data_IF_473719276158
#
_entry.id   IF_473719276158
#
_cell.length_a   1.000
_cell.length_b   1.000
_cell.length_c   1.000
_cell.angle_alpha   90.00
_cell.angle_beta   90.00
_cell.angle_gamma   90.00
#
_symmetry.space_group_name_H-M   'P 1'
#
loop_
_entity.id
_entity.type
_entity.pdbx_description
1 polymer ?
#
# COMPACT_ATOMS: atom_id res chain seq x y z
N UNK A 1 -21.86 3.23 38.82
CA UNK A 1 -22.70 3.27 40.18
C UNK A 1 -22.37 2.28 41.22
N UNK A 2 -22.49 0.98 41.20
CA UNK A 2 -22.28 -0.30 41.92
C UNK A 2 -20.94 -0.25 42.68
N UNK A 3 -19.85 -0.20 41.71
CA UNK A 3 -18.38 -0.48 42.58
C UNK A 3 -18.35 0.87 43.73
N UNK A 4 -18.55 2.10 43.30
CA UNK A 4 -18.44 2.76 44.86
C UNK A 4 -19.03 2.30 46.36
N UNK A 5 -20.06 2.04 46.06
CA UNK A 5 -20.84 1.59 46.83
C UNK A 5 -19.75 0.25 47.43
N UNK A 6 -19.57 -0.55 46.49
CA UNK A 6 -18.39 -1.84 47.07
C UNK A 6 -17.45 -1.16 47.79
N UNK A 7 -16.91 -0.11 47.09
CA UNK A 7 -15.45 0.44 48.17
C UNK A 7 -15.53 1.03 49.28
N UNK A 8 -16.95 2.07 49.67
CA UNK A 8 -17.31 2.41 50.75
C UNK A 8 -17.75 1.52 51.27
N UNK A 9 -18.30 0.33 51.17
CA UNK A 9 -18.59 -0.98 52.31
C UNK A 9 -17.34 -1.98 52.63
N UNK A 10 -16.39 -2.01 52.26
CA UNK A 10 -14.92 -2.58 52.81
C UNK A 10 -14.17 -1.12 53.51
N UNK A 11 -14.71 -0.39 53.43
CA UNK A 11 -13.72 0.78 54.06
C UNK A 11 -14.62 0.66 55.67
N UNK A 12 -15.90 0.36 55.86
CA UNK A 12 -16.81 0.56 56.74
C UNK A 12 -16.47 -0.95 57.76
N UNK A 13 -15.93 -1.65 57.10
CA UNK A 13 -15.61 -2.75 57.86
C UNK A 13 -14.66 -3.41 58.62
N UNK A 14 -13.48 -2.54 58.11
CA UNK A 14 -12.07 -2.39 58.76
C UNK A 14 -12.09 -1.89 60.12
N UNK A 15 -13.22 -0.84 60.55
CA UNK A 15 -13.28 -0.31 61.47
C UNK A 15 -13.39 -0.96 62.68
N UNK A 16 -13.58 -2.43 62.73
CA UNK A 16 -14.33 -3.23 63.78
C UNK A 16 -13.34 -4.50 63.90
N UNK A 17 -12.31 -4.38 63.48
CA UNK A 17 -11.47 -5.60 63.62
C UNK A 17 -9.90 -4.72 63.68
N UNK A 18 -8.94 -5.35 64.76
CA UNK A 18 -7.66 -4.80 65.10
C UNK A 18 -6.72 -4.72 64.58
N UNK A 19 -5.79 -3.67 64.85
CA UNK A 19 -4.31 -3.56 64.30
C UNK A 19 -4.24 -4.74 62.91
N UNK A 20 -3.94 -3.76 61.94
CA UNK A 20 -3.52 -4.14 60.47
C UNK A 20 -2.53 -3.10 60.28
N UNK A 21 -1.38 -3.25 60.09
CA UNK A 21 -0.18 -2.18 59.69
C UNK A 21 -0.73 -1.32 59.15
N UNK A 22 -0.75 0.00 58.92
CA UNK A 22 -1.54 1.09 57.95
C UNK A 22 -0.11 1.04 56.84
N UNK A 23 1.00 0.73 57.30
CA UNK A 23 2.16 1.00 55.98
C UNK A 23 1.81 -0.39 54.38
N UNK A 24 1.43 -1.40 54.90
CA UNK A 24 0.93 -2.26 54.11
C UNK A 24 -0.69 -2.22 53.53
N UNK A 25 -1.34 -1.61 54.38
CA UNK A 25 -3.00 -1.34 53.82
C UNK A 25 -3.12 -0.44 52.46
N UNK A 26 -2.21 0.81 53.08
CA UNK A 26 -2.18 1.53 51.76
C UNK A 26 -1.68 1.35 50.72
N UNK A 27 -0.31 0.55 51.11
CA UNK A 27 0.34 -0.01 49.29
C UNK A 27 -0.11 -0.86 48.87
N UNK A 28 -1.63 -2.05 49.29
CA UNK A 28 -2.46 -2.87 48.88
C UNK A 28 -3.37 -2.08 47.95
N UNK A 29 -4.04 -1.36 48.91
CA UNK A 29 -4.68 -0.49 48.12
C UNK A 29 -4.24 0.60 46.95
N UNK A 30 -3.16 1.13 47.11
CA UNK A 30 -2.31 1.86 45.78
C UNK A 30 -2.12 1.05 44.46
N UNK A 31 -1.95 -0.44 45.05
CA UNK A 31 -1.61 -1.87 44.02
C UNK A 31 -3.13 -1.63 43.32
N UNK A 32 -3.78 -2.05 44.16
CA UNK A 32 -5.33 -2.40 43.54
C UNK A 32 -5.67 -0.96 42.17
N UNK A 33 -5.34 0.38 42.95
CA UNK A 33 -6.14 1.44 42.27
C UNK A 33 -5.56 1.29 40.93
N UNK A 34 -3.79 1.39 41.13
CA UNK A 34 -3.26 1.06 40.16
C UNK A 34 -3.19 0.01 38.96
N UNK A 35 -3.52 -1.61 39.39
CA UNK A 35 -3.90 -2.48 38.22
C UNK A 35 -5.39 -1.53 37.60
N UNK A 36 -6.45 -1.62 38.93
CA UNK A 36 -7.60 -1.20 37.74
C UNK A 36 -7.12 0.22 37.06
N UNK A 37 -6.46 1.07 37.12
CA UNK A 37 -6.44 1.90 36.38
C UNK A 37 -5.36 1.10 34.61
N UNK A 38 -4.59 0.63 35.21
CA UNK A 38 -3.74 -0.52 34.38
C UNK A 38 -4.75 -1.06 33.35
N UNK A 39 -5.73 -1.82 34.05
CA UNK A 39 -6.87 -2.63 33.61
C UNK A 39 -7.71 -1.77 32.23
N UNK A 40 -7.96 -0.72 32.82
CA UNK A 40 -8.86 -0.04 31.87
C UNK A 40 -8.38 0.52 30.83
N UNK A 41 -7.73 1.02 31.18
CA UNK A 41 -5.83 1.75 30.19
C UNK A 41 -5.94 0.52 29.16
N UNK A 42 -5.49 -0.84 29.26
CA UNK A 42 -5.49 -1.73 28.43
C UNK A 42 -6.74 -2.28 28.43
N UNK A 43 -7.82 -2.34 28.74
CA UNK A 43 -9.20 -2.63 28.44
C UNK A 43 -9.84 -1.09 27.30
N UNK A 44 -9.13 -0.05 27.07
CA UNK A 44 -9.14 0.96 26.70
C UNK A 44 -8.70 1.11 25.32
N UNK A 45 -7.48 0.89 25.57
CA UNK A 45 -6.36 0.43 24.31
C UNK A 45 -6.70 -0.72 23.56
N UNK A 46 -7.39 -1.65 24.12
CA UNK A 46 -7.95 -3.04 23.27
C UNK A 46 -8.94 -2.81 22.34
N UNK A 47 -10.04 -1.97 22.72
CA UNK A 47 -11.19 -1.82 22.40
C UNK A 47 -11.14 -0.14 20.97
N UNK A 48 -9.52 0.01 20.74
CA UNK A 48 -10.39 1.01 19.30
C UNK A 48 -9.28 0.07 18.04
N UNK A 49 -10.07 -0.07 17.10
CA UNK A 49 -9.53 -0.95 16.05
C UNK A 49 -8.57 -0.29 15.57
N UNK A 50 -7.79 -1.01 15.27
CA UNK A 50 -6.25 -0.90 13.83
C UNK A 50 -6.63 -0.44 13.15
N UNK A 51 -6.27 0.87 12.73
CA UNK A 51 -6.30 1.34 11.67
C UNK A 51 -5.08 1.32 10.69
N UNK A 52 -4.75 1.01 8.86
CA UNK A 52 -3.65 1.36 8.21
C UNK A 52 -3.12 2.18 8.06
N UNK A 53 -3.90 3.25 8.53
CA UNK A 53 -3.69 4.32 7.80
C UNK A 53 -4.04 6.08 8.97
N UNK A 54 -3.90 6.93 9.17
CA UNK A 54 -4.35 8.25 10.15
C UNK A 54 -5.51 8.47 8.97
N UNK A 55 -5.21 8.57 8.14
CA UNK A 55 -6.61 8.87 7.50
C UNK A 55 -8.19 7.88 7.59
N UNK A 56 -7.89 6.92 7.70
CA UNK A 56 -8.94 6.03 7.89
C UNK A 56 -9.40 6.64 9.34
N UNK A 57 -8.47 6.62 10.48
CA UNK A 57 -8.56 6.72 11.82
C UNK A 57 -9.49 7.61 11.86
N UNK A 58 -8.89 8.86 11.38
CA UNK A 58 -9.45 10.76 11.03
C UNK A 58 -11.13 10.11 10.76
N UNK A 59 -11.17 9.51 9.52
CA UNK A 59 -12.88 8.92 9.07
C UNK A 59 -13.55 8.50 10.37
N UNK A 60 -12.93 7.43 10.81
CA UNK A 60 -13.89 6.56 11.45
C UNK A 60 -13.74 7.25 13.15
N UNK A 61 -13.40 8.53 13.45
CA UNK A 61 -13.24 9.48 14.70
C UNK A 61 -14.79 10.39 14.03
N UNK A 62 -14.27 10.85 12.96
CA UNK A 62 -15.36 11.93 12.43
C UNK A 62 -16.99 11.21 12.41
N UNK A 63 -16.98 9.79 12.01
CA UNK A 63 -18.00 9.11 11.69
C UNK A 63 -18.74 8.45 13.48
N UNK A 64 -18.11 8.34 14.47
CA UNK A 64 -17.99 7.65 15.57
C UNK A 64 -18.32 9.00 16.17
N UNK A 65 -18.05 10.00 16.07
CA UNK A 65 -18.39 11.30 17.27
C UNK A 65 -19.56 11.75 16.38
N UNK A 66 -19.66 12.20 15.10
CA UNK A 66 -21.00 13.20 14.89
C UNK A 66 -22.22 11.78 14.36
N UNK A 67 -22.19 10.25 14.47
CA UNK A 67 -22.97 9.59 13.96
C UNK A 67 -22.94 8.37 14.80
N UNK A 68 -22.23 8.27 15.71
CA UNK A 68 -22.07 6.73 16.86
C UNK A 68 -21.73 5.93 15.97
N UNK A 69 -21.04 6.19 14.64
CA UNK A 69 -20.88 4.52 13.92
C UNK A 69 -19.73 3.68 14.90
N UNK A 70 -19.58 3.14 14.65
CA UNK A 70 -18.61 1.96 15.08
C UNK A 70 -18.03 1.60 13.72
N UNK A 71 -16.50 1.99 13.46
CA UNK A 71 -15.42 1.49 12.26
C UNK A 71 -14.45 1.09 12.01
N UNK A 72 -14.37 0.14 14.00
CA UNK A 72 -13.48 -0.57 14.43
C UNK A 72 -13.56 -2.13 13.82
N UNK A 73 -14.90 -2.50 12.86
CA UNK A 73 -14.44 -4.10 12.14
C UNK A 73 -15.42 -4.23 10.88
N UNK A 74 -15.17 -5.15 10.15
CA UNK A 74 -15.57 -5.18 8.61
C UNK A 74 -17.26 -5.14 9.01
N UNK A 75 -18.16 -4.25 8.31
CA UNK A 75 -19.17 -4.27 8.36
C UNK A 75 -20.10 -3.63 7.19
N UNK A 76 -21.33 -2.85 7.11
CA UNK A 76 -21.71 -2.49 6.28
C UNK A 76 -23.14 -1.31 7.21
N UNK A 77 -23.03 -0.07 7.37
CA UNK A 77 -23.13 0.99 8.03
C UNK A 77 -24.35 1.95 6.95
N UNK A 78 -25.26 2.22 7.07
CA UNK A 78 -26.14 2.81 6.72
C UNK A 78 -26.55 4.39 7.74
N UNK A 79 -25.76 5.14 7.66
CA UNK A 79 -25.80 6.50 8.28
C UNK A 79 -26.93 7.37 7.80
N UNK A 80 -28.28 6.98 7.81
CA UNK A 80 -29.25 8.33 7.46
C UNK A 80 -28.97 9.70 7.19
N UNK A 81 -28.38 10.24 8.22
CA UNK A 81 -28.41 11.50 8.72
C UNK A 81 -27.44 11.99 7.57
N UNK A 82 -26.46 11.25 7.15
CA UNK A 82 -25.28 11.68 6.50
C UNK A 82 -25.43 11.31 4.90
N UNK A 83 -26.16 10.10 4.50
CA UNK A 83 -26.29 9.76 3.21
C UNK A 83 -27.86 8.79 3.52
N UNK A 84 -28.92 8.90 3.26
CA UNK A 84 -30.06 8.21 3.39
C UNK A 84 -30.10 6.51 3.00
N UNK A 85 -29.16 6.83 1.38
CA UNK A 85 -29.75 5.61 0.29
C UNK A 85 -28.08 5.27 0.00
N UNK A 86 -27.23 5.73 0.65
CA UNK A 86 -25.73 5.01 0.54
C UNK A 86 -25.40 4.34 1.93
N UNK A 87 -25.24 3.38 1.94
CA UNK A 87 -23.95 2.15 2.76
C UNK A 87 -22.53 2.88 2.73
N UNK A 88 -21.77 2.76 4.10
CA UNK A 88 -20.80 2.95 4.20
C UNK A 88 -20.13 1.05 4.23
N UNK A 89 -19.32 1.27 3.56
CA UNK A 89 -18.44 0.06 3.70
C UNK A 89 -17.55 0.06 4.59
N UNK A 90 -16.92 -0.30 5.67
CA UNK A 90 -15.96 -0.80 6.26
C UNK A 90 -15.00 -2.21 6.06
N UNK A 91 -14.11 -2.06 5.68
CA UNK A 91 -13.40 -3.76 5.45
C UNK A 91 -11.83 -3.82 6.13
N UNK A 92 -11.65 -4.88 6.59
CA UNK A 92 -10.23 -5.33 7.28
C UNK A 92 -9.37 -6.16 6.16
N UNK A 93 -8.38 -6.33 6.59
CA UNK A 93 -7.39 -7.33 6.15
C UNK A 93 -7.59 -8.43 7.34
N UNK A 94 -6.71 -9.60 7.18
CA UNK A 94 -6.54 -11.10 7.62
C UNK A 94 -6.00 -10.71 9.27
N UNK A 95 -5.57 -9.40 9.66
CA UNK A 95 -5.11 -9.49 10.90
C UNK A 95 -6.04 -8.69 11.86
N UNK A 96 -7.17 -8.22 11.33
CA UNK A 96 -8.56 -7.45 11.58
C UNK A 96 -7.76 -5.95 11.57
N UNK A 97 -7.05 -5.06 10.74
CA UNK A 97 -6.30 -3.98 10.81
C UNK A 97 -7.50 -3.43 9.64
N UNK A 98 -7.96 -2.02 10.17
CA UNK A 98 -9.30 -1.98 9.17
C UNK A 98 -8.20 -0.61 7.32
N UNK A 99 -8.66 -1.63 6.92
CA UNK A 99 -8.02 -1.16 5.42
C UNK A 99 -9.09 -0.87 4.87
N UNK A 100 -9.89 0.09 4.92
CA UNK A 100 -10.78 0.94 3.86
C UNK A 100 -12.23 1.64 4.48
N UNK A 101 -12.56 2.70 4.59
CA UNK A 101 -13.65 3.13 4.93
C UNK A 101 -14.14 3.93 3.72
N UNK A 102 -15.70 4.04 3.12
CA UNK A 102 -16.00 4.87 2.41
C UNK A 102 -17.58 4.22 1.54
N UNK A 103 -17.78 5.23 0.73
CA UNK A 103 -19.82 4.52 0.59
C UNK A 103 -19.24 3.48 -0.42
N UNK A 104 -20.05 2.52 -0.29
CA UNK A 104 -20.41 0.97 -0.78
C UNK A 104 -20.87 1.97 -2.24
N UNK A 105 -19.89 1.90 -3.27
CA UNK A 105 -20.63 2.82 -4.53
C UNK A 105 -20.33 1.88 -5.46
N UNK A 106 -19.12 0.67 -5.63
CA UNK A 106 -19.00 -0.05 -6.64
C UNK A 106 -19.79 -1.45 -6.36
N UNK A 107 -19.93 -2.60 -7.37
CA UNK A 107 -20.14 -3.48 -6.69
C UNK A 107 -18.73 -4.79 -7.03
N UNK A 108 -18.46 -5.71 -5.79
CA UNK A 108 -17.31 -6.21 -5.29
C UNK A 108 -17.06 -7.58 -6.32
N UNK A 109 -17.78 -7.63 -7.08
CA UNK A 109 -17.38 -8.64 -7.94
C UNK A 109 -16.85 -7.89 -9.37
N UNK A 110 -17.50 -6.90 -10.19
CA UNK A 110 -16.65 -6.21 -10.64
C UNK A 110 -15.51 -5.59 -10.13
N UNK A 111 -15.22 -5.21 -9.16
CA UNK A 111 -14.07 -4.66 -8.47
C UNK A 111 -12.86 -5.97 -8.46
N UNK A 112 -13.30 -7.00 -8.39
CA UNK A 112 -12.82 -8.30 -8.46
C UNK A 112 -12.02 -8.82 -9.76
N UNK A 113 -12.62 -8.98 -10.05
CA UNK A 113 -12.83 -8.81 -12.33
C UNK A 113 -11.74 -8.00 -12.63
N UNK A 114 -11.84 -6.55 -12.22
CA UNK A 114 -11.19 -5.73 -12.80
C UNK A 114 -10.65 -4.69 -11.70
N UNK A 115 -9.29 -4.97 -11.08
CA UNK A 115 -8.52 -4.49 -9.88
C UNK A 115 -8.35 -3.18 -10.15
N UNK A 116 -8.91 -1.95 -9.31
CA UNK A 116 -8.27 -0.49 -9.68
C UNK A 116 -7.84 -0.41 -8.44
N UNK A 117 -6.64 1.00 -7.95
CA UNK A 117 -6.97 1.45 -7.01
C UNK A 117 -7.89 2.46 -7.12
N UNK A 118 -8.63 3.02 -7.96
CA UNK A 118 -9.57 3.82 -8.20
C UNK A 118 -10.76 3.85 -7.23
N UNK A 119 -11.31 2.70 -7.10
CA UNK A 119 -12.26 2.74 -6.43
C UNK A 119 -12.50 2.36 -4.92
N UNK A 120 -11.58 2.32 -4.51
CA UNK A 120 -11.08 2.94 -2.65
C UNK A 120 -10.79 3.63 -3.06
N UNK A 121 -10.25 4.61 -3.61
CA UNK A 121 -9.76 5.94 -3.57
C UNK A 121 -11.40 7.28 -3.75
N UNK A 122 -11.86 6.39 -4.72
CA UNK A 122 -13.42 6.90 -4.83
C UNK A 122 -14.11 7.58 -3.47
N UNK A 123 -14.63 5.86 -3.61
CA UNK A 123 -15.40 5.69 -2.05
C UNK A 123 -15.10 6.01 -1.01
N UNK A 124 -13.92 6.26 -0.81
CA UNK A 124 -13.36 7.09 0.42
C UNK A 124 -13.15 8.28 0.21
N UNK A 125 -12.89 9.03 -0.77
CA UNK A 125 -12.62 10.15 -1.26
C UNK A 125 -14.11 11.20 -1.29
N UNK A 126 -15.02 10.42 -1.46
CA UNK A 126 -16.30 11.14 -1.89
C UNK A 126 -17.09 11.34 -0.35
N UNK A 127 -17.21 10.15 0.67
CA UNK A 127 -16.80 10.25 2.27
C UNK A 127 -16.21 11.64 2.59
N UNK A 128 -14.80 11.68 2.87
CA UNK A 128 -13.89 12.74 3.56
C UNK A 128 -14.42 13.81 2.66
N UNK A 129 -15.25 14.34 1.29
CA UNK A 129 -15.81 15.45 1.04
C UNK A 129 -17.09 15.60 1.69
N UNK A 130 -17.77 15.05 1.97
CA UNK A 130 -19.38 15.33 2.78
C UNK A 130 -18.59 15.10 4.30
N UNK A 131 -17.71 14.95 5.01
CA UNK A 131 -17.51 14.70 6.13
C UNK A 131 -16.87 16.30 6.40
N UNK A 132 -16.53 16.70 5.51
CA UNK A 132 -15.78 18.43 6.01
C UNK A 132 -17.23 19.34 6.27
N UNK A 133 -16.68 20.13 7.04
CA UNK A 133 -17.83 21.16 7.70
C UNK A 133 -18.59 21.99 7.30
N UNK A 134 -18.03 22.12 5.79
CA UNK A 134 -19.38 23.09 4.94
C UNK A 134 -17.95 22.85 3.50
N UNK A 135 -19.03 23.70 2.38
CA UNK A 135 -18.40 24.39 1.28
C UNK A 135 -17.31 24.31 1.16
N UNK A 136 -16.63 25.22 1.76
CA UNK A 136 -15.29 25.79 2.14
C UNK A 136 -14.68 25.07 2.04
N UNK A 137 -14.76 24.05 3.66
CA UNK A 137 -13.27 23.09 4.00
C UNK A 137 -13.71 22.03 2.59
N UNK A 138 -14.64 21.48 1.67
CA UNK A 138 -14.50 20.72 0.87
C UNK A 138 -13.89 21.22 -0.30
N UNK A 139 -14.26 22.58 -0.37
CA UNK A 139 -13.54 23.24 -1.86
C UNK A 139 -11.78 23.41 -1.62
N UNK A 140 -11.04 23.68 -0.18
CA UNK A 140 -10.07 23.18 0.11
C UNK A 140 -9.27 22.22 0.26
N UNK A 141 -10.34 21.21 0.40
CA UNK A 141 -9.50 19.60 0.16
C UNK A 141 -9.41 19.19 -1.32
N UNK A 142 -10.37 20.30 -2.21
CA UNK A 142 -10.41 19.38 -3.26
C UNK A 142 -9.14 20.63 -4.39
N UNK A 143 -9.22 21.47 -3.71
CA UNK A 143 -7.82 22.59 -4.24
C UNK A 143 -6.45 21.79 -3.79
N UNK A 144 -6.29 21.63 -2.42
CA UNK A 144 -4.84 21.04 -1.88
C UNK A 144 -4.50 19.70 -2.49
N UNK A 145 -5.73 18.77 -2.76
CA UNK A 145 -5.54 17.16 -3.39
C UNK A 145 -5.33 16.77 -4.75
N UNK A 146 -5.34 18.55 -5.69
CA UNK A 146 -5.64 18.47 -6.69
C UNK A 146 -7.04 17.75 -7.79
N UNK A 147 -7.63 17.43 -6.69
CA UNK A 147 -8.91 16.91 -7.66
C UNK A 147 -9.70 17.67 -8.16
N UNK A 148 -10.38 17.54 -9.40
CA UNK A 148 -11.29 18.00 -10.24
C UNK A 148 -12.72 17.01 -9.60
N UNK A 149 -14.11 18.11 -9.57
CA UNK A 149 -14.90 17.16 -9.68
C UNK A 149 -16.05 18.10 -10.85
N UNK A 150 -16.87 17.34 -11.73
CA UNK A 150 -17.78 18.47 -12.26
C UNK A 150 -18.91 17.84 -11.95
N UNK A 151 -20.08 18.25 -12.10
CA UNK A 151 -21.57 17.58 -12.22
C UNK A 151 -22.44 18.21 -13.16
N UNK A 152 -22.71 17.12 -14.29
CA UNK A 152 -23.15 17.40 -15.22
C UNK A 152 -22.21 17.76 -16.56
N UNK A 153 -23.16 18.28 -17.45
CA UNK A 153 -22.45 19.08 -18.95
C UNK A 153 -22.00 20.46 -18.23
N UNK A 154 -22.95 20.97 -17.17
CA UNK A 154 -22.87 22.46 -17.15
C UNK A 154 -21.25 22.81 -16.01
N UNK A 155 -20.84 21.79 -15.56
CA UNK A 155 -19.63 21.99 -14.57
C UNK A 155 -19.91 22.94 -13.87
N UNK A 156 -21.13 22.87 -13.16
CA UNK A 156 -21.56 23.42 -11.58
C UNK A 156 -20.13 23.18 -10.74
N UNK A 157 -20.59 24.14 -10.00
CA UNK A 157 -19.79 24.49 -8.66
C UNK A 157 -20.52 22.84 -7.56
N UNK A 158 -19.80 22.19 -7.22
CA UNK A 158 -19.66 21.47 -6.57
C UNK A 158 -19.99 21.74 -4.90
N UNK A 159 -21.16 21.78 -4.51
CA UNK A 159 -21.33 22.08 -2.74
C UNK A 159 -21.86 20.38 -2.12
N UNK A 160 -22.22 20.29 -1.09
CA UNK A 160 -22.32 19.16 -0.14
C UNK A 160 -23.93 18.77 -0.57
N UNK A 161 -24.48 19.79 -0.52
CA UNK A 161 -26.17 19.41 -0.95
C UNK A 161 -26.27 18.73 -2.81
N UNK A 162 -25.63 19.27 -3.55
CA UNK A 162 -25.12 18.91 -4.89
C UNK A 162 -24.72 17.47 -4.60
N UNK A 163 -23.39 17.21 -3.98
CA UNK A 163 -22.81 15.92 -3.79
C UNK A 163 -23.53 14.91 -3.32
N UNK A 164 -24.37 15.21 -2.13
CA UNK A 164 -25.50 14.50 -1.39
C UNK A 164 -26.42 14.00 -2.92
N UNK A 165 -26.94 14.95 -3.69
CA UNK A 165 -27.79 14.75 -4.57
C UNK A 165 -27.26 13.75 -5.81
N UNK A 166 -26.08 14.24 -5.84
CA UNK A 166 -25.58 12.41 -6.68
C UNK A 166 -25.71 11.65 -6.32
N UNK A 167 -24.92 11.48 -4.81
CA UNK A 167 -24.92 9.75 -4.14
C UNK A 167 -25.94 8.90 -4.16
N UNK A 168 -27.15 9.85 -3.98
CA UNK A 168 -28.27 9.44 -4.06
C UNK A 168 -28.62 8.89 -5.83
N UNK A 169 -28.52 9.63 -6.70
CA UNK A 169 -28.47 9.65 -7.83
C UNK A 169 -27.71 8.02 -8.31
N UNK A 170 -26.19 8.18 -8.11
CA UNK A 170 -25.70 6.98 -8.08
C UNK A 170 -25.81 6.35 -7.66
N UNK A 171 -26.39 4.68 -8.90
CA UNK A 171 -26.73 4.10 -8.27
C UNK A 171 -26.27 2.60 -9.65
N UNK A 172 -26.18 0.96 -9.23
CA UNK A 172 -25.95 0.20 -9.74
C UNK A 172 -26.56 0.02 -11.51
N UNK A 173 -27.55 0.34 -11.78
CA UNK A 173 -27.96 0.93 -13.09
C UNK A 173 -27.14 1.73 -13.87
N UNK A 174 -26.36 3.00 -13.54
CA UNK A 174 -25.40 3.79 -14.08
C UNK A 174 -24.02 3.21 -14.55
N UNK A 175 -23.41 3.44 -16.06
CA UNK A 175 -22.78 2.75 -15.97
C UNK A 175 -21.30 4.03 -15.65
N UNK A 176 -20.62 3.53 -15.80
CA UNK A 176 -18.82 4.22 -15.61
C UNK A 176 -17.73 3.98 -16.17
N UNK A 177 -16.98 5.19 -16.56
CA UNK A 177 -15.82 4.82 -17.07
C UNK A 177 -14.66 5.11 -16.35
N UNK A 178 -13.38 4.32 -16.24
CA UNK A 178 -12.38 4.94 -15.86
C UNK A 178 -11.13 4.97 -16.81
N UNK A 179 -10.58 6.15 -16.69
CA UNK A 179 -9.34 6.28 -17.86
C UNK A 179 -8.27 7.46 -17.05
N UNK A 180 -6.89 6.78 -18.19
CA UNK A 180 -5.91 7.16 -17.21
C UNK A 180 -5.04 8.32 -18.82
N UNK A 181 -4.82 9.34 -18.19
CA UNK A 181 -3.64 9.54 -19.46
C UNK A 181 -1.84 9.64 -18.88
N UNK A 182 -2.08 8.41 -17.85
CA UNK A 182 -0.38 8.13 -16.72
C UNK A 182 -0.40 9.56 -16.57
N UNK A 183 -0.67 10.63 -15.92
CA UNK A 183 -0.99 11.33 -14.79
C UNK A 183 -2.12 11.70 -13.68
N UNK A 184 -2.78 11.54 -14.60
CA UNK A 184 -4.48 11.16 -13.75
C UNK A 184 -4.90 10.61 -14.17
N UNK A 185 -5.76 10.43 -13.28
CA UNK A 185 -7.51 9.09 -13.46
C UNK A 185 -8.17 10.10 -13.80
N UNK A 186 -9.16 9.49 -14.73
CA UNK A 186 -10.55 10.25 -14.65
C UNK A 186 -11.71 9.30 -14.79
N UNK A 187 -12.74 9.43 -13.54
CA UNK A 187 -13.82 8.41 -13.20
C UNK A 187 -15.02 9.47 -14.05
N UNK A 188 -16.20 8.81 -14.97
CA UNK A 188 -16.76 9.20 -15.07
C UNK A 188 -18.24 8.47 -15.22
N UNK A 189 -19.62 8.98 -14.39
CA UNK A 189 -20.31 8.41 -14.70
C UNK A 189 -21.60 8.86 -15.50
N UNK A 190 -22.29 8.18 -15.91
CA UNK A 190 -23.32 8.15 -16.98
C UNK A 190 -24.69 8.35 -16.48
N UNK A 191 -25.74 8.69 -16.70
CA UNK A 191 -27.00 8.13 -16.98
C UNK A 191 -27.75 8.43 -18.04
N UNK A 192 -27.66 6.80 -18.98
CA UNK A 192 -28.40 6.84 -20.26
C UNK A 192 -26.65 7.52 -21.13
N UNK A 193 -26.79 8.69 -21.76
CA UNK A 193 -25.51 9.26 -22.36
C UNK A 193 -25.19 10.61 -22.18
N UNK A 194 -25.93 11.24 -21.01
CA UNK A 194 -25.50 12.02 -20.15
C UNK A 194 -24.56 12.36 -19.15
N UNK A 195 -23.50 12.86 -18.75
CA UNK A 195 -22.73 12.73 -17.55
C UNK A 195 -23.36 13.55 -16.69
N UNK A 196 -23.11 12.50 -15.93
CA UNK A 196 -23.84 12.89 -14.06
C UNK A 196 -23.24 13.80 -13.22
N UNK A 197 -21.55 12.76 -13.33
CA UNK A 197 -20.33 13.19 -12.76
C UNK A 197 -19.10 12.84 -12.61
N UNK A 198 -18.16 13.71 -12.52
CA UNK A 198 -16.90 13.11 -13.16
C UNK A 198 -15.56 13.44 -11.70
N UNK A 199 -15.31 12.63 -11.56
CA UNK A 199 -13.82 13.01 -10.53
C UNK A 199 -12.65 12.63 -11.55
N UNK A 200 -11.41 13.90 -11.08
CA UNK A 200 -9.91 14.11 -12.17
C UNK A 200 -9.04 14.41 -11.22
N UNK A 201 -8.34 13.22 -11.15
CA UNK A 201 -7.01 13.17 -10.19
C UNK A 201 -6.28 13.20 -10.02
N UNK A 202 -5.08 13.48 -9.31
CA UNK A 202 -3.38 12.67 -9.72
C UNK A 202 -3.56 11.39 -9.60
N UNK A 203 -2.41 11.06 -10.42
CA UNK A 203 -1.70 9.30 -9.67
C UNK A 203 -0.94 9.50 -8.52
N UNK A 204 -0.98 9.68 -7.59
CA UNK A 204 0.01 9.82 -6.60
C UNK A 204 -0.78 9.19 -5.16
N UNK A 205 0.28 8.21 -4.62
CA UNK A 205 0.09 6.71 -3.94
C UNK A 205 -0.44 7.80 -2.81
N UNK A 206 -0.21 8.98 -2.28
CA UNK A 206 -0.32 9.45 -0.45
C UNK A 206 -1.65 9.29 -1.28
N UNK A 207 -2.51 10.07 -1.85
CA UNK A 207 -3.59 10.28 -1.92
C UNK A 207 -3.98 9.39 -2.64
N UNK A 208 -4.17 8.14 -3.07
CA UNK A 208 -5.09 7.06 -3.41
C UNK A 208 -5.28 6.01 -2.31
N UNK A 209 -3.89 5.96 -1.90
CA UNK A 209 -4.06 5.54 -0.57
C UNK A 209 -4.06 5.87 0.98
N UNK A 210 -4.50 7.32 0.37
CA UNK A 210 -4.48 7.79 2.09
C UNK A 210 -3.43 7.90 3.12
N UNK A 211 -2.45 7.47 2.62
CA UNK A 211 -1.11 7.16 3.53
C UNK A 211 0.14 8.10 2.63
N UNK A 212 0.40 8.78 4.28
CA UNK A 212 1.41 9.90 3.94
C UNK A 212 2.87 8.72 4.07
N UNK A 213 3.67 9.63 3.22
CA UNK A 213 5.46 8.79 3.05
C UNK A 213 5.88 7.96 4.11
N UNK A 214 5.78 8.52 5.58
CA UNK A 214 6.52 7.56 6.74
C UNK A 214 5.55 6.31 6.87
N UNK A 215 4.18 6.55 7.01
CA UNK A 215 3.27 5.15 6.50
C UNK A 215 3.26 4.29 5.90
N UNK A 216 3.28 4.59 4.62
CA UNK A 216 3.77 3.74 3.28
C UNK A 216 4.83 3.04 4.08
N UNK A 217 5.96 3.73 3.91
CA UNK A 217 7.23 3.45 4.21
C UNK A 217 7.76 2.50 5.57
N UNK A 218 6.85 2.36 6.89
CA UNK A 218 6.38 1.46 7.82
C UNK A 218 5.92 0.27 7.39
N UNK A 219 4.57 0.47 6.93
CA UNK A 219 3.54 -0.32 6.15
C UNK A 219 4.79 -1.21 5.26
N UNK A 220 5.03 -1.00 4.57
CA UNK A 220 6.00 -1.65 3.49
C UNK A 220 6.83 -2.67 4.09
N UNK A 221 7.90 -2.17 5.20
CA UNK A 221 8.73 -2.83 6.15
C UNK A 221 7.80 -4.40 6.56
N UNK A 222 6.79 -3.90 7.44
CA UNK A 222 5.86 -4.76 8.46
C UNK A 222 5.33 -5.88 7.32
N UNK A 223 5.15 -5.52 6.04
CA UNK A 223 4.68 -6.24 5.43
C UNK A 223 5.10 -7.43 4.87
N UNK A 224 7.10 -7.00 4.39
CA UNK A 224 7.78 -7.42 3.57
C UNK A 224 8.39 -8.75 4.78
N UNK A 225 8.19 -8.33 6.36
CA UNK A 225 9.23 -9.04 7.23
C UNK A 225 8.00 -10.07 7.42
N UNK A 226 6.76 -10.31 7.34
CA UNK A 226 5.54 -10.91 7.37
C UNK A 226 5.19 -12.08 5.64
N UNK A 227 6.50 -11.26 4.96
CA UNK A 227 5.68 -11.55 3.49
C UNK A 227 6.32 -13.42 3.36
N UNK A 228 5.77 -14.23 3.19
CA UNK A 228 6.04 -15.34 2.62
C UNK A 228 5.30 -15.72 1.07
N UNK A 229 6.49 -16.30 0.44
CA UNK A 229 6.32 -16.80 -1.04
C UNK A 229 4.65 -17.62 -0.98
N UNK A 230 3.90 -17.22 -1.99
CA UNK A 230 2.41 -18.38 -1.93
C UNK A 230 3.36 -19.70 -2.87
N UNK A 231 1.90 -20.33 -3.05
CA UNK A 231 2.43 -21.48 -4.04
C UNK A 231 3.03 -20.83 -5.14
N UNK A 232 4.15 -21.88 -5.39
CA UNK A 232 5.43 -21.86 -6.13
C UNK A 232 5.05 -21.34 -7.28
N UNK A 233 5.53 -20.37 -8.03
CA UNK A 233 5.03 -19.96 -9.55
C UNK A 233 4.94 -20.98 -10.75
N UNK A 234 4.14 -20.91 -11.18
CA UNK A 234 4.08 -21.74 -12.33
C UNK A 234 5.91 -21.98 -12.86
N UNK A 235 6.64 -22.48 -13.55
CA UNK A 235 7.33 -22.60 -14.39
C UNK A 235 7.49 -21.67 -15.36
N UNK A 236 8.43 -20.82 -15.27
CA UNK A 236 7.96 -19.61 -16.14
C UNK A 236 7.54 -19.71 -17.90
N UNK A 237 6.51 -18.91 -17.91
CA UNK A 237 6.05 -19.51 -19.13
C UNK A 237 6.93 -18.85 -20.28
N UNK A 238 7.87 -19.63 -21.23
CA UNK A 238 8.61 -19.26 -21.83
C UNK A 238 7.91 -17.83 -22.64
N UNK A 239 8.10 -16.56 -22.75
CA UNK A 239 7.86 -15.86 -23.93
C UNK A 239 7.01 -16.29 -25.34
N UNK A 240 6.32 -16.06 -25.33
CA UNK A 240 6.05 -16.56 -27.02
C UNK A 240 6.72 -15.73 -28.11
N UNK A 241 7.39 -14.75 -27.81
CA UNK A 241 8.14 -14.06 -28.79
C UNK A 241 9.53 -13.57 -28.22
N UNK A 242 10.54 -14.26 -28.50
CA UNK A 242 12.00 -13.94 -28.46
C UNK A 242 12.93 -13.53 -29.53
N UNK A 243 14.00 -12.52 -29.59
CA UNK A 243 14.84 -11.77 -30.54
C UNK A 243 16.15 -12.51 -30.38
N UNK A 244 16.65 -12.80 -31.17
CA UNK A 244 18.12 -13.01 -31.00
C UNK A 244 18.97 -12.10 -31.11
N UNK A 245 19.87 -11.78 -29.46
CA UNK A 245 20.32 -10.78 -29.18
C UNK A 245 21.51 -10.82 -29.89
N UNK A 246 22.34 -12.24 -29.72
CA UNK A 246 23.93 -12.39 -30.50
C UNK A 246 23.37 -14.35 -30.81
N UNK A 247 24.27 -15.26 -31.47
CA UNK A 247 24.32 -16.54 -31.46
C UNK A 247 23.52 -17.28 -30.77
N UNK A 248 23.93 -17.02 -29.43
CA UNK A 248 23.75 -17.41 -28.00
C UNK A 248 22.61 -17.20 -27.37
N UNK A 249 22.31 -16.04 -27.02
CA UNK A 249 21.32 -15.30 -26.83
C UNK A 249 19.82 -14.41 -26.71
N UNK A 250 19.01 -14.85 -26.16
CA UNK A 250 17.38 -14.57 -27.00
C UNK A 250 17.23 -13.54 -26.08
N UNK A 251 16.33 -12.38 -26.17
CA UNK A 251 15.83 -11.63 -25.36
C UNK A 251 14.12 -11.22 -25.78
N UNK A 252 13.43 -11.14 -24.65
CA UNK A 252 12.36 -10.20 -25.08
C UNK A 252 11.86 -9.13 -25.54
N UNK A 253 10.69 -8.73 -25.85
CA UNK A 253 10.29 -7.45 -26.30
C UNK A 253 11.00 -6.49 -25.40
N UNK A 254 11.99 -5.42 -25.80
CA UNK A 254 12.53 -4.26 -24.86
C UNK A 254 11.90 -3.57 -24.34
N UNK A 255 11.25 -3.44 -22.99
CA UNK A 255 10.47 -2.05 -22.67
C UNK A 255 11.60 -1.47 -21.78
N UNK A 256 11.83 -0.61 -22.04
CA UNK A 256 12.89 0.56 -20.84
C UNK A 256 11.98 1.40 -20.02
N UNK A 257 12.89 1.59 -18.93
CA UNK A 257 12.80 2.70 -18.06
C UNK A 257 13.80 3.88 -17.82
N UNK A 258 13.12 5.23 -18.61
CA UNK A 258 14.01 6.29 -18.49
C UNK A 258 15.26 6.21 -19.68
N UNK A 259 15.98 5.31 -19.81
CA UNK A 259 16.92 5.14 -20.65
C UNK A 259 16.92 3.60 -20.83
N UNK A 260 17.55 3.27 -22.33
CA UNK A 260 17.48 1.76 -22.70
C UNK A 260 18.36 0.88 -22.04
N UNK A 261 19.48 1.47 -21.10
CA UNK A 261 20.26 0.78 -20.49
C UNK A 261 19.48 -0.29 -19.15
N UNK A 262 18.02 0.58 -18.94
CA UNK A 262 17.36 -0.12 -17.54
C UNK A 262 16.34 -0.45 -18.29
N UNK A 263 16.17 -1.70 -18.71
CA UNK A 263 15.41 -2.87 -19.24
C UNK A 263 14.33 -3.51 -18.48
N UNK A 264 13.31 -3.94 -18.63
CA UNK A 264 12.24 -5.21 -18.23
C UNK A 264 12.80 -6.50 -19.10
N UNK A 265 13.68 -7.03 -19.48
CA UNK A 265 14.47 -7.41 -20.38
C UNK A 265 14.72 -8.66 -19.90
N UNK A 266 14.30 -10.15 -20.27
CA UNK A 266 14.58 -11.72 -19.58
C UNK A 266 15.39 -12.30 -20.59
N UNK A 267 16.33 -12.63 -20.16
CA UNK A 267 17.44 -13.64 -21.11
C UNK A 267 17.34 -15.11 -21.11
N UNK A 268 17.44 -15.56 -22.30
CA UNK A 268 17.78 -16.98 -22.00
C UNK A 268 18.95 -17.48 -23.44
N UNK A 269 19.09 -19.30 -23.29
CA UNK A 269 19.33 -19.29 -23.94
C UNK A 269 18.81 -20.94 -24.39
N UNK A 270 19.26 -20.74 -26.00
CA UNK A 270 18.79 -21.97 -26.75
C UNK A 270 19.96 -23.10 -26.57
N UNK A 271 19.12 -23.90 -25.97
CA UNK A 271 19.61 -25.32 -25.87
C UNK A 271 19.60 -26.19 -27.20
N UNK A 272 20.31 -27.22 -27.42
CA UNK A 272 20.76 -27.95 -28.24
C UNK A 272 19.24 -28.90 -28.66
N UNK A 273 18.52 -28.82 -28.10
CA UNK A 273 16.97 -29.75 -28.28
C UNK A 273 15.91 -28.67 -28.75
N UNK A 274 16.72 -27.19 -29.23
CA UNK A 274 15.83 -26.27 -29.28
C UNK A 274 15.30 -25.08 -28.42
N UNK A 275 15.26 -26.00 -26.63
CA UNK A 275 14.33 -25.38 -26.18
C UNK A 275 14.99 -24.34 -25.66
N UNK A 276 14.24 -23.12 -24.73
CA UNK A 276 14.87 -22.14 -24.02
C UNK A 276 14.60 -22.05 -22.66
N UNK A 277 16.23 -21.58 -21.89
CA UNK A 277 16.03 -21.74 -20.36
C UNK A 277 16.49 -20.11 -20.31
N UNK A 278 16.36 -20.11 -19.10
CA UNK A 278 16.61 -18.63 -18.68
C UNK A 278 18.04 -18.63 -18.04
N UNK A 279 18.98 -17.58 -18.88
CA UNK A 279 20.36 -17.36 -18.57
C UNK A 279 21.10 -16.92 -16.71
N UNK A 280 21.09 -18.46 -16.19
CA UNK A 280 21.07 -17.36 -14.85
C UNK A 280 22.83 -19.08 -14.87
N UNK A 281 24.18 -18.25 -15.17
CA UNK A 281 25.02 -18.78 -15.01
C UNK A 281 26.58 -17.08 -14.89
N UNK A 282 27.41 -18.02 -14.49
CA UNK A 282 28.72 -16.64 -14.52
C UNK A 282 29.20 -15.96 -15.92
N UNK A 283 29.12 -16.72 -17.02
CA UNK A 283 29.61 -16.77 -18.18
C UNK A 283 28.84 -15.26 -19.05
N UNK A 284 27.58 -15.33 -18.38
CA UNK A 284 26.37 -14.40 -19.35
C UNK A 284 26.50 -13.25 -17.64
N UNK A 285 27.11 -12.36 -16.77
CA UNK A 285 26.89 -12.06 -15.58
C UNK A 285 25.56 -10.84 -15.11
N UNK A 286 26.16 -9.96 -16.81
CA UNK A 286 24.66 -9.26 -16.74
C UNK A 286 23.28 -9.76 -17.03
N UNK A 287 23.76 -10.36 -18.15
CA UNK A 287 21.92 -11.04 -18.30
C UNK A 287 21.77 -11.90 -16.95
N UNK A 288 22.73 -12.54 -16.27
CA UNK A 288 22.22 -13.37 -15.08
C UNK A 288 21.83 -12.53 -13.70
N UNK A 289 22.41 -11.84 -13.61
CA UNK A 289 22.22 -11.01 -12.64
C UNK A 289 20.84 -9.60 -12.92
N UNK A 290 20.54 -9.50 -14.00
CA UNK A 290 19.17 -8.97 -14.49
C UNK A 290 18.37 -9.99 -13.92
N UNK A 291 18.36 -11.14 -14.87
CA UNK A 291 17.10 -12.57 -14.68
C UNK A 291 17.22 -12.68 -13.04
N UNK A 292 17.67 -12.43 -12.02
CA UNK A 292 17.44 -12.93 -10.87
C UNK A 292 16.03 -12.23 -10.24
N UNK A 293 15.85 -10.43 -10.61
CA UNK A 293 14.81 -9.35 -10.41
C UNK A 293 13.75 -9.99 -11.76
N UNK A 294 14.00 -10.24 -13.08
CA UNK A 294 13.07 -10.03 -13.79
C UNK A 294 12.47 -11.47 -13.95
N UNK A 295 13.35 -12.48 -13.67
CA UNK A 295 12.54 -14.01 -13.74
C UNK A 295 11.99 -14.39 -12.57
N UNK A 296 13.17 -14.61 -11.76
CA UNK A 296 13.60 -15.18 -10.18
C UNK A 296 14.11 -15.48 -9.77
N UNK A 297 15.13 -15.33 -8.60
CA UNK A 297 16.25 -16.00 -7.99
C UNK A 297 15.86 -17.42 -7.18
N UNK A 298 16.89 -17.84 -6.98
CA UNK A 298 16.42 -19.04 -6.00
C UNK A 298 16.30 -18.61 -4.59
N UNK A 299 15.24 -19.72 -3.70
CA UNK A 299 15.00 -18.90 -2.65
C UNK A 299 16.14 -18.81 -1.85
N UNK A 300 17.03 -19.56 -2.03
CA UNK A 300 18.40 -19.81 -1.24
C UNK A 300 19.43 -17.77 -1.26
N UNK A 301 18.94 -17.25 -2.34
CA UNK A 301 19.79 -15.93 -2.77
C UNK A 301 19.33 -15.20 -1.64
N UNK A 302 20.07 -15.22 -0.67
CA UNK A 302 19.72 -13.94 0.20
C UNK A 302 20.02 -12.36 0.10
N UNK A 303 18.87 -11.45 -0.21
CA UNK A 303 19.32 -10.01 0.11
C UNK A 303 19.16 -9.02 1.81
N UNK A 304 20.47 -8.39 2.11
CA UNK A 304 20.52 -7.52 3.38
C UNK A 304 19.97 -6.55 2.97
N UNK A 305 18.82 -6.21 2.86
CA UNK A 305 18.23 -4.63 2.51
C UNK A 305 18.43 -3.53 4.12
N UNK A 306 19.12 -2.78 3.11
CA UNK A 306 18.74 -1.21 4.32
C UNK A 306 18.03 -0.46 3.57
N UNK A 307 16.93 -0.37 4.36
CA UNK A 307 15.59 0.59 4.07
C UNK A 307 15.87 2.12 4.19
N UNK A 308 16.40 2.48 3.11
CA UNK A 308 16.72 4.36 3.82
C UNK A 308 15.18 5.38 3.41
N UNK A 309 14.41 5.29 4.64
CA UNK A 309 13.18 5.99 5.10
C UNK A 309 13.36 7.36 5.07
N UNK A 310 12.24 8.42 4.96
CA UNK A 310 12.52 9.58 5.24
C UNK A 310 12.63 10.22 6.81
N UNK A 311 12.75 11.47 6.69
CA UNK A 311 13.79 11.74 7.98
C UNK A 311 15.00 11.07 8.35
N UNK A 312 15.66 10.31 7.56
CA UNK A 312 17.55 9.93 7.68
C UNK A 312 17.17 8.62 8.52
N UNK A 313 15.88 8.03 8.49
CA UNK A 313 15.45 6.58 9.61
C UNK A 313 15.84 5.75 8.55
N UNK A 314 16.55 4.41 9.50
CA UNK A 314 16.96 2.98 8.31
C UNK A 314 16.42 2.16 9.15
N UNK A 315 15.93 1.25 8.64
CA UNK A 315 15.72 -0.52 8.71
C UNK A 315 16.12 -1.09 8.17
N UNK A 316 17.14 -2.33 8.79
CA UNK A 316 18.31 -3.31 7.95
C UNK A 316 17.47 -4.87 8.32
N UNK A 317 17.32 -5.42 7.07
CA UNK A 317 16.57 -7.22 7.81
C UNK A 317 17.19 -7.35 6.20
N UNK A 318 17.00 -8.75 6.52
CA UNK A 318 17.56 -9.95 5.25
C UNK A 318 16.03 -11.17 5.19
N UNK A 319 15.95 -11.17 3.37
CA UNK A 319 15.12 -12.03 2.82
C UNK A 319 15.67 -12.95 1.82
N UNK A 320 15.14 -13.46 1.13
CA UNK A 320 15.14 -14.30 -0.18
C UNK A 320 15.09 -13.04 -1.03
N UNK A 321 15.65 -12.72 -2.64
CA UNK A 321 15.35 -11.78 -3.40
C UNK A 321 14.18 -12.09 -3.97
N UNK A 322 14.46 -13.50 -4.17
CA UNK A 322 12.69 -13.83 -4.81
C UNK A 322 11.17 -13.27 -3.98
N UNK A 323 11.15 -13.07 -2.75
CA UNK A 323 10.11 -12.59 -2.09
C UNK A 323 10.19 -11.09 -2.10
N UNK A 324 11.62 -10.60 -1.98
CA UNK A 324 11.37 -9.14 -2.19
C UNK A 324 10.28 -8.60 -3.74
N UNK A 325 11.26 -9.52 -4.57
CA UNK A 325 10.96 -9.22 -6.06
C UNK A 325 9.40 -9.73 -6.24
N UNK A 326 8.94 -10.64 -5.74
CA UNK A 326 7.70 -11.28 -5.99
C UNK A 326 6.46 -10.25 -4.85
N UNK A 327 6.86 -9.68 -3.49
CA UNK A 327 6.33 -8.87 -3.25
C UNK A 327 5.93 -7.67 -4.06
N UNK A 328 6.98 -6.93 -4.55
CA UNK A 328 6.65 -5.81 -5.30
C UNK A 328 5.62 -6.45 -6.85
N UNK A 329 6.12 -7.03 -7.55
CA UNK A 329 5.24 -7.67 -8.44
C UNK A 329 3.50 -8.05 -8.06
N UNK A 330 3.21 -8.62 -6.84
CA UNK A 330 1.82 -8.38 -6.14
C UNK A 330 1.51 -7.04 -5.87
N UNK A 331 2.09 -6.27 -5.78
CA UNK A 331 1.76 -4.79 -5.85
C UNK A 331 1.95 -3.97 -6.91
N UNK A 332 1.61 -4.34 -7.38
CA UNK A 332 1.82 -4.24 -8.87
C UNK A 332 2.74 -3.09 -9.75
N UNK A 333 4.01 -3.96 -9.42
CA UNK A 333 5.19 -3.65 -10.05
C UNK A 333 5.67 -3.93 -11.02
N UNK A 334 6.15 -3.39 -12.04
CA UNK A 334 6.77 -3.74 -13.13
C UNK A 334 8.47 -3.42 -12.62
N UNK A 335 8.93 -4.77 -12.97
CA UNK A 335 10.17 -4.60 -12.47
C UNK A 335 11.68 -4.21 -14.14
N UNK A 336 12.39 -3.44 -14.03
CA UNK A 336 13.27 -2.33 -14.68
C UNK A 336 15.22 -2.73 -14.37
N UNK A 337 15.67 -3.20 -14.63
CA UNK A 337 17.24 -3.32 -14.33
C UNK A 337 18.40 -3.08 -15.03
N UNK A 338 19.45 -2.09 -14.23
CA UNK A 338 20.70 -1.47 -15.42
C UNK A 338 21.40 -1.75 -14.47
N UNK A 339 22.72 -1.72 -15.19
CA UNK A 339 23.95 -2.40 -14.18
C UNK A 339 25.01 -1.11 -14.64
N UNK A 340 25.67 -0.75 -13.50
CA UNK A 340 26.29 0.78 -13.12
C UNK A 340 27.71 0.39 -13.47
N UNK A 341 28.47 -1.05 -12.88
CA UNK A 341 29.69 -0.81 -13.27
C UNK A 341 29.76 -2.89 -12.44
N UNK A 342 31.07 -2.72 -12.85
CA UNK A 342 31.61 -4.41 -12.49
C UNK A 342 33.16 -4.07 -12.22
N UNK A 343 33.52 -4.55 -11.03
CA UNK A 343 35.30 -4.60 -10.71
C UNK A 343 35.24 -5.91 -10.07
N UNK A 344 36.36 -6.91 -10.60
CA UNK A 344 36.49 -8.23 -10.29
C UNK A 344 35.15 -9.03 -10.49
N UNK A 345 34.55 -9.39 -9.63
CA UNK A 345 33.52 -10.24 -9.22
C UNK A 345 32.11 -9.96 -8.89
N UNK A 346 32.70 -8.39 -8.47
CA UNK A 346 31.42 -7.48 -8.09
C UNK A 346 30.65 -6.76 -9.21
N UNK A 347 29.47 -6.68 -9.28
CA UNK A 347 28.31 -6.01 -9.66
C UNK A 347 27.30 -5.27 -8.89
N UNK A 348 27.61 -3.92 -9.27
CA UNK A 348 26.35 -2.62 -9.27
C UNK A 348 25.28 -2.54 -10.14
N UNK A 349 24.44 -2.30 -9.87
CA UNK A 349 23.12 -1.71 -10.34
C UNK A 349 22.47 -1.19 -9.61
N UNK A 350 20.69 -0.92 -10.46
CA UNK A 350 19.80 -0.54 -9.52
C UNK A 350 18.53 -1.79 -10.27
N UNK A 351 17.43 -2.29 -9.33
CA UNK A 351 16.52 -2.49 -10.18
C UNK A 351 15.51 -1.61 -9.51
N UNK A 352 14.43 -1.12 -10.39
CA UNK A 352 13.08 -0.68 -10.31
C UNK A 352 12.01 -0.89 -10.80
N UNK A 353 11.19 -0.98 -9.49
CA UNK A 353 9.87 -1.60 -9.07
C UNK A 353 8.64 -0.44 -9.38
N UNK A 354 8.49 -0.36 -10.20
CA UNK A 354 7.65 0.84 -10.84
C UNK A 354 5.91 0.37 -10.48
N UNK A 355 5.39 1.19 -10.10
CA UNK A 355 3.69 0.96 -9.60
C UNK A 355 3.27 2.47 -10.57
N UNK A 356 3.09 1.69 -12.12
CA UNK A 356 2.62 2.86 -12.95
C UNK A 356 1.26 3.58 -12.21
N UNK A 357 0.42 2.59 -11.64
CA UNK A 357 -1.07 3.10 -11.12
C UNK A 357 -1.03 3.89 -10.15
N UNK A 358 -0.23 4.02 -9.36
CA UNK A 358 0.02 4.55 -8.08
C UNK A 358 1.20 5.77 -8.24
N UNK A 359 1.84 5.94 -9.45
CA UNK A 359 2.71 6.65 -9.29
C UNK A 359 4.36 6.93 -8.44
N UNK A 360 4.05 5.52 -8.32
CA UNK A 360 5.35 5.31 -7.44
C UNK A 360 6.99 4.67 -8.03
N UNK A 361 7.96 4.40 -7.40
CA UNK A 361 9.12 3.53 -7.48
C UNK A 361 9.53 3.19 -5.93
N UNK A 362 10.11 1.63 -6.08
CA UNK A 362 10.93 1.54 -5.41
C UNK A 362 12.20 1.03 -6.13
N UNK A 363 13.68 1.97 -5.31
CA UNK A 363 14.56 1.80 -5.93
C UNK A 363 15.46 1.18 -5.62
N UNK A 364 16.17 0.47 -5.84
CA UNK A 364 16.63 -1.13 -5.33
C UNK A 364 18.57 -0.73 -5.80
N UNK A 365 18.85 0.08 -5.39
CA UNK A 365 20.78 -0.30 -5.49
C UNK A 365 21.08 -1.39 -4.62
N UNK A 366 21.68 -2.36 -5.64
CA UNK A 366 22.50 -3.18 -5.35
C UNK A 366 23.82 -3.56 -5.43
N UNK A 367 24.12 -4.44 -4.91
CA UNK A 367 25.82 -5.01 -5.05
C UNK A 367 25.70 -6.56 -4.85
N UNK A 368 26.05 -6.98 -5.73
CA UNK A 368 26.42 -8.60 -5.73
C UNK A 368 27.84 -9.10 -6.24
N UNK A 369 28.36 -10.70 -5.57
CA UNK A 369 29.08 -11.10 -6.42
C UNK A 369 28.49 -12.12 -7.04
N UNK A 370 29.26 -12.10 -8.38
CA UNK A 370 28.82 -13.29 -9.27
C UNK A 370 28.68 -14.61 -8.65
N UNK A 371 29.12 -15.06 -7.90
CA UNK A 371 29.66 -16.22 -7.23
C UNK A 371 28.29 -16.77 -6.97
N UNK A 372 27.18 -15.56 -6.43
CA UNK A 372 26.04 -16.13 -5.71
C UNK A 372 24.99 -16.81 -6.80
N UNK A 373 25.31 -17.15 -7.88
CA UNK A 373 25.14 -17.59 -8.92
C UNK A 373 25.02 -19.84 -8.80
N UNK A 374 26.54 -19.51 -8.07
CA UNK A 374 27.29 -20.77 -8.06
C UNK A 374 26.42 -21.40 -6.86
N UNK A 375 26.67 -20.65 -6.13
CA UNK A 375 26.81 -20.63 -4.13
C UNK A 375 25.83 -19.90 -3.41
N UNK A 376 24.59 -20.06 -3.88
CA UNK A 376 23.41 -19.10 -3.28
C UNK A 376 23.35 -18.96 -2.06
N UNK A 377 23.68 -19.98 -1.11
CA UNK A 377 23.85 -20.00 0.07
C UNK A 377 25.28 -19.21 0.99
N UNK A 378 26.21 -19.05 0.16
CA UNK A 378 27.42 -18.43 0.62
C UNK A 378 27.29 -17.05 0.50
N UNK A 379 27.09 -16.44 -0.46
CA UNK A 379 27.13 -15.46 -1.13
C UNK A 379 26.04 -14.61 -1.29
N UNK A 380 25.54 -12.83 -0.83
CA UNK A 380 24.18 -12.47 -0.55
C UNK A 380 24.66 -11.09 -1.26
N UNK A 381 23.71 -10.43 -1.45
CA UNK A 381 23.21 -9.34 -2.06
C UNK A 381 23.35 -8.18 -1.31
N UNK A 382 23.92 -6.94 -1.33
CA UNK A 382 23.71 -5.59 -0.46
C UNK A 382 22.95 -5.01 -1.23
N UNK A 383 22.33 -4.23 -0.69
CA UNK A 383 21.19 -3.72 -1.17
C UNK A 383 20.69 -1.98 -0.45
N UNK A 384 20.48 -0.90 -0.81
CA UNK A 384 19.51 0.12 -0.56
C UNK A 384 18.71 0.72 -1.12
N UNK A 385 17.38 0.25 -0.44
CA UNK A 385 16.04 0.41 -0.74
C UNK A 385 16.02 1.80 -0.33
N UNK A 386 15.11 2.45 -1.45
CA UNK A 386 14.36 3.67 -1.50
C UNK A 386 12.70 3.25 -2.04
N UNK A 387 11.61 3.44 -0.89
CA UNK A 387 10.29 3.22 -1.15
C UNK A 387 9.74 4.48 -1.34
N UNK A 388 8.82 4.37 -2.30
CA UNK A 388 7.55 5.25 -2.53
C UNK A 388 8.20 6.66 -3.45
N UNK A 389 9.39 6.03 -4.44
CA UNK A 389 9.67 7.54 -4.87
C UNK A 389 8.89 7.88 -5.78
N UNK A 390 8.66 8.97 -5.89
CA UNK A 390 7.23 9.53 -6.77
C UNK A 390 7.87 9.43 -8.51
N UNK A 391 7.19 9.07 -9.39
CA UNK A 391 7.84 8.50 -10.73
C UNK A 391 8.46 9.97 -11.53
N UNK A 392 7.56 11.32 -10.94
CA UNK A 392 8.29 12.14 -11.57
C UNK A 392 9.46 13.04 -11.01
N UNK A 393 9.81 12.36 -10.20
CA UNK A 393 11.01 13.02 -9.18
C UNK A 393 12.19 12.02 -10.08
N UNK A 394 12.05 11.53 -10.48
CA UNK A 394 13.22 10.22 -11.76
C UNK A 394 13.74 11.30 -12.95
N UNK A 395 12.92 12.51 -13.20
CA UNK A 395 13.25 13.25 -14.28
C UNK A 395 15.15 13.68 -14.17
N UNK A 396 15.34 14.18 -12.97
CA UNK A 396 16.80 14.73 -12.47
C UNK A 396 17.91 13.22 -12.58
N UNK A 397 17.38 12.12 -12.60
CA UNK A 397 18.12 11.22 -12.43
C UNK A 397 19.20 10.69 -13.94
N UNK A 398 18.09 10.69 -15.01
CA UNK A 398 18.31 10.60 -16.15
C UNK A 398 19.54 11.68 -17.16
N UNK A 399 19.06 13.14 -16.47
CA UNK A 399 19.15 14.51 -17.33
C UNK A 399 20.59 14.75 -17.68
N UNK A 400 21.37 14.04 -17.42
CA UNK A 400 22.98 14.05 -17.67
C UNK A 400 23.69 13.84 -19.55
N UNK A 401 22.42 13.03 -19.81
CA UNK A 401 22.85 12.36 -21.39
C UNK A 401 22.01 13.56 -22.60
N UNK A 402 22.41 14.76 -22.83
CA UNK A 402 21.78 14.99 -24.00
C UNK A 402 23.13 16.03 -24.71
#
# INVERSE_FOLDING_TARGET
>A
MKLALFVLNLNWKTHMYGSIDKKQMTCRISWVILFCFCDITFLLSQEQGKFVSKKLENIAFQLSSQYQADCSVKQRILLKPLCPDKQIIVTTDLYRTVNHIGFELFDRTVMEQNPSPVYTFVERYLLELLLTDNDEGMRHLLEESKVMARLGQNNRLLTHARLLSVLREMNSAHSFIITTDNSRYTMVWYHDKEMLFSLRFPIQYELIWGMNKVEAENLFYMNLENYRLGRRPSPACIPQSLKALNDSCYVTGEDFYGIEAISSSQYYKKGTDGKFTPILDIHSPVESISNLFTISADERCKVQVTQCMYGNRKNSFELPLCELVDYCKNSGCDVYVGMERSVGNHFWGIAFMVNRSLGYNHLLYFDTDIRILLYPDRYKMNMQLYGFVPIHNLRNLFGGQN
#
